data_IF_900945267026
#
_entry.id   IF_900945267026
#
_cell.length_a   1.000
_cell.length_b   1.000
_cell.length_c   1.000
_cell.angle_alpha   90.00
_cell.angle_beta   90.00
_cell.angle_gamma   90.00
#
_symmetry.space_group_name_H-M   'P 1'
#
loop_
_entity.id
_entity.type
_entity.pdbx_description
1 polymer ?
#
# COMPACT_ATOMS: atom_id res chain seq x y z
N UNK A 1 11.69 21.95 -8.61
CA UNK A 1 10.72 20.09 -9.22
C UNK A 1 9.24 20.39 -8.83
N UNK A 2 8.45 20.51 -10.13
CA UNK A 2 7.17 20.42 -9.78
C UNK A 2 6.32 19.34 -9.20
N UNK A 3 5.17 19.38 -8.70
CA UNK A 3 4.85 18.18 -7.71
C UNK A 3 3.84 17.01 -9.14
N UNK A 4 4.43 15.67 -9.15
CA UNK A 4 3.62 14.85 -10.20
C UNK A 4 2.38 13.80 -9.49
N UNK A 5 1.54 14.31 -9.75
CA UNK A 5 0.19 13.68 -9.56
C UNK A 5 0.09 11.72 -9.94
N UNK A 6 0.41 11.60 -8.89
CA UNK A 6 -0.27 9.85 -8.41
C UNK A 6 1.56 9.55 -8.06
N UNK A 7 2.63 9.91 -8.25
CA UNK A 7 4.11 9.55 -8.10
C UNK A 7 4.09 9.02 -6.31
N UNK A 8 3.31 8.99 -5.70
CA UNK A 8 2.95 8.62 -4.54
C UNK A 8 2.53 7.11 -4.91
N UNK A 9 1.54 6.77 -5.70
CA UNK A 9 0.98 5.39 -5.67
C UNK A 9 1.63 4.94 -6.86
N UNK A 10 2.35 5.35 -7.79
CA UNK A 10 3.84 4.73 -8.14
C UNK A 10 4.78 4.07 -7.32
N UNK A 11 5.28 4.83 -6.45
CA UNK A 11 6.48 4.36 -5.34
C UNK A 11 5.54 3.22 -4.95
N UNK A 12 4.78 3.10 -4.15
CA UNK A 12 3.97 2.54 -3.44
C UNK A 12 3.82 1.11 -4.05
N UNK A 13 3.23 1.39 -5.31
CA UNK A 13 2.54 -0.15 -6.11
C UNK A 13 4.26 -0.68 -6.49
N UNK A 14 5.13 0.30 -6.73
CA UNK A 14 6.47 -0.50 -6.83
C UNK A 14 7.42 -0.78 -5.57
N UNK A 15 7.34 -0.88 -4.86
CA UNK A 15 7.37 -1.26 -3.28
C UNK A 15 6.47 -2.56 -2.87
N UNK A 16 4.98 -3.08 -3.47
CA UNK A 16 4.47 -3.49 -2.72
C UNK A 16 4.64 -4.71 -3.75
N UNK A 17 5.00 -4.32 -5.16
CA UNK A 17 5.12 -5.59 -6.48
C UNK A 17 6.89 -6.16 -5.88
N UNK A 18 7.84 -5.54 -5.40
CA UNK A 18 9.02 -5.82 -5.10
C UNK A 18 8.97 -6.87 -3.87
N UNK A 19 8.30 -6.41 -3.09
CA UNK A 19 8.27 -7.16 -1.52
C UNK A 19 7.65 -8.27 -1.96
N UNK A 20 6.68 -8.47 -2.84
CA UNK A 20 5.83 -9.48 -3.40
C UNK A 20 6.98 -10.87 -4.49
N UNK A 21 8.00 -9.67 -4.80
CA UNK A 21 8.78 -10.81 -5.97
C UNK A 21 9.23 -12.28 -4.87
N UNK A 22 9.53 -12.29 -3.73
CA UNK A 22 9.65 -12.76 -2.76
C UNK A 22 8.42 -14.01 -2.55
N UNK A 23 8.75 -15.45 -2.62
CA UNK A 23 7.29 -16.11 -2.57
C UNK A 23 7.36 -16.16 -0.86
N UNK A 24 8.22 -16.09 -0.43
CA UNK A 24 7.61 -16.32 1.72
C UNK A 24 7.31 -15.30 2.08
N UNK A 25 7.17 -13.85 1.81
CA UNK A 25 6.31 -12.88 1.94
C UNK A 25 5.06 -12.90 1.46
N UNK A 26 4.24 -13.19 2.60
CA UNK A 26 2.86 -13.90 2.46
C UNK A 26 1.80 -12.51 3.00
N UNK A 27 2.45 -11.48 3.64
CA UNK A 27 1.31 -10.59 4.19
C UNK A 27 2.42 -9.30 4.36
N UNK A 28 2.06 -7.99 4.10
CA UNK A 28 2.34 -7.00 4.35
C UNK A 28 2.12 -6.05 5.50
N UNK A 29 2.37 -5.27 6.33
CA UNK A 29 1.67 -4.63 7.27
C UNK A 29 1.78 -3.67 7.62
N UNK A 30 1.15 -2.64 7.97
CA UNK A 30 1.49 -0.87 7.92
C UNK A 30 1.10 -0.67 9.27
N UNK A 31 0.98 0.45 10.18
CA UNK A 31 0.98 1.35 11.28
C UNK A 31 0.85 2.58 10.87
N UNK A 32 -0.19 3.28 9.96
CA UNK A 32 -0.15 4.59 10.32
C UNK A 32 -1.19 5.13 11.68
N UNK A 33 -0.70 6.35 11.64
CA UNK A 33 -1.52 7.39 12.70
C UNK A 33 -3.11 7.05 12.55
N UNK A 34 -3.62 6.48 13.59
CA UNK A 34 -5.16 6.40 12.74
C UNK A 34 -5.80 7.83 12.59
N UNK A 35 -5.40 8.70 12.52
CA UNK A 35 -5.88 10.46 12.29
C UNK A 35 -5.90 10.65 11.02
N UNK A 36 -4.16 9.92 10.72
CA UNK A 36 -4.33 10.26 8.90
C UNK A 36 -5.09 9.28 8.16
N UNK A 37 -6.02 10.33 7.54
CA UNK A 37 -7.11 9.54 6.83
C UNK A 37 -6.38 9.61 5.39
N UNK A 38 -5.40 10.09 5.09
CA UNK A 38 -4.74 10.21 3.94
C UNK A 38 -4.15 8.92 3.33
N UNK A 39 -3.25 8.66 4.07
CA UNK A 39 -2.60 7.45 4.02
C UNK A 39 -3.53 6.28 4.30
N UNK A 40 -4.06 6.29 5.20
CA UNK A 40 -4.90 5.39 5.63
C UNK A 40 -6.00 4.74 4.22
N UNK A 41 -6.66 6.04 3.31
CA UNK A 41 -7.25 5.89 2.24
C UNK A 41 -6.35 5.34 1.11
N UNK A 42 -5.06 5.74 0.87
CA UNK A 42 -4.30 5.22 0.05
C UNK A 42 -4.00 3.69 0.42
N UNK A 43 -3.91 3.58 1.70
CA UNK A 43 -3.12 1.59 2.12
C UNK A 43 -4.39 1.02 1.35
N UNK A 44 -6.01 1.56 2.05
CA UNK A 44 -7.18 0.77 1.84
C UNK A 44 -7.11 0.51 0.05
N UNK A 45 -7.22 1.60 -0.89
CA UNK A 45 -6.86 1.69 -2.17
C UNK A 45 -5.68 0.53 -2.60
N UNK A 46 -4.81 0.39 -1.81
CA UNK A 46 -3.83 -0.64 -2.30
C UNK A 46 -4.07 -2.13 -1.97
N UNK A 47 -5.04 -2.15 -1.32
CA UNK A 47 -5.50 -3.27 -1.23
C UNK A 47 -5.46 -3.87 0.83
N UNK A 48 -5.28 -3.37 1.31
CA UNK A 48 -4.61 -3.13 2.58
C UNK A 48 -6.19 -3.38 3.24
N UNK A 49 -6.25 -4.17 4.64
CA UNK A 49 -7.59 -4.42 5.31
C UNK A 49 -7.38 -3.78 6.69
N UNK A 50 -8.09 -2.69 7.29
CA UNK A 50 -7.86 -2.21 8.19
C UNK A 50 -8.39 -3.12 9.40
N UNK A 51 -7.30 -3.56 10.51
CA UNK A 51 -8.24 -4.66 11.22
C UNK A 51 -8.58 -3.85 13.08
N UNK A 52 -7.82 -3.12 13.53
CA UNK A 52 -8.10 -2.19 14.98
C UNK A 52 -7.18 -1.25 15.12
N UNK A 53 -7.38 0.09 16.42
CA UNK A 53 -6.32 0.88 16.25
C UNK A 53 -5.98 0.14 17.26
N UNK A 54 -4.13 0.37 17.59
CA UNK A 54 -3.28 0.02 18.47
C UNK A 54 -2.89 0.93 19.26
N UNK A 55 -2.28 1.06 20.49
CA UNK A 55 -1.61 2.05 21.38
C UNK A 55 0.04 1.85 21.18
N UNK A 56 0.70 2.27 20.46
CA UNK A 56 2.09 2.48 20.33
C UNK A 56 2.67 3.29 21.19
N UNK A 57 4.12 3.40 21.60
CA UNK A 57 4.25 4.65 22.33
C UNK A 57 4.81 6.22 22.00
N UNK A 58 4.47 6.61 20.47
CA UNK A 58 3.94 7.77 20.05
C UNK A 58 2.88 8.14 19.37
N UNK A 59 2.05 7.15 19.44
CA UNK A 59 0.71 7.44 18.41
C UNK A 59 -0.36 6.30 19.15
N UNK A 60 -1.95 6.10 18.73
CA UNK A 60 -2.59 5.42 18.44
C UNK A 60 -2.53 4.94 16.47
N UNK A 61 -2.04 3.85 16.70
CA UNK A 61 -1.77 2.98 15.03
C UNK A 61 -3.18 2.58 14.33
N UNK A 62 -3.59 2.69 13.09
CA UNK A 62 -4.69 1.82 12.82
C UNK A 62 -3.25 0.69 12.07
N UNK A 63 -3.89 -1.03 12.84
CA UNK A 63 -3.38 -1.61 12.40
C UNK A 63 -4.05 -2.05 10.81
N UNK A 64 -2.94 -2.59 9.78
CA UNK A 64 -3.85 -2.63 8.63
C UNK A 64 -2.60 -4.05 8.09
N UNK A 65 -3.42 -5.00 7.21
CA UNK A 65 -2.16 -6.20 6.59
C UNK A 65 -2.95 -6.12 5.34
N UNK A 66 -2.50 -6.36 4.30
CA UNK A 66 -2.37 -6.84 2.49
C UNK A 66 -1.70 -8.06 2.63
N UNK A 67 -2.68 -8.84 1.60
CA UNK A 67 -1.84 -9.95 1.15
C UNK A 67 -1.86 -9.99 -0.50
N UNK A 68 -0.75 -10.83 -0.87
CA UNK A 68 -0.70 -10.99 -2.31
C UNK A 68 -1.78 -10.93 -3.35
N UNK A 69 -2.66 -11.51 -2.95
CA UNK A 69 -3.97 -11.30 -3.47
C UNK A 69 -4.85 -9.88 -3.50
N UNK A 70 -4.76 -9.63 -2.13
CA UNK A 70 -5.41 -8.45 -2.21
C UNK A 70 -4.48 -7.37 -2.81
N UNK A 71 -3.80 -6.99 -2.63
CA UNK A 71 -2.54 -5.97 -3.73
C UNK A 71 -2.60 -6.47 -4.81
N UNK A 72 -2.41 -7.78 -6.02
CA UNK A 72 -2.96 -7.87 -6.88
C UNK A 72 -4.18 -7.29 -7.48
N UNK A 73 -5.57 -7.82 -6.87
CA UNK A 73 -6.78 -7.51 -7.27
C UNK A 73 -6.63 -5.68 -6.84
N UNK A 74 -5.80 -5.08 -6.02
CA UNK A 74 -6.87 -3.76 -6.25
C UNK A 74 -6.59 -2.42 -7.15
N UNK A 75 -7.03 -1.08 -7.01
CA UNK A 75 -7.20 -0.25 -7.58
C UNK A 75 -5.46 0.07 -8.07
N UNK A 76 -4.65 -0.15 -7.48
CA UNK A 76 -3.19 0.55 -7.61
C UNK A 76 -2.55 0.06 -8.67
N UNK A 77 -2.95 -1.33 -8.64
CA UNK A 77 -2.32 -2.34 -10.01
C UNK A 77 -3.19 -2.17 -11.04
N UNK A 78 -4.16 -2.43 -11.42
CA UNK A 78 -5.31 -1.91 -12.01
C UNK A 78 -4.85 -0.64 -13.20
N UNK A 79 -4.44 -0.26 -12.55
CA UNK A 79 -4.19 1.98 -12.84
C UNK A 79 -2.54 1.36 -13.52
N UNK A 80 -2.16 0.41 -13.03
CA UNK A 80 -0.63 0.83 -14.26
C UNK A 80 -0.93 0.05 -15.52
N UNK A 81 -1.68 -0.68 -15.58
CA UNK A 81 -1.81 -1.21 -16.93
C UNK A 81 -2.04 -0.55 -18.80
N UNK A 82 -1.72 0.81 -18.07
CA UNK A 82 -1.88 2.05 -19.44
C UNK A 82 -0.90 3.02 -19.46
N UNK A 83 0.32 2.65 -18.34
CA UNK A 83 1.26 3.30 -18.48
C UNK A 83 2.22 2.26 -18.75
N UNK A 84 3.16 2.54 -20.06
CA UNK A 84 4.25 1.16 -19.61
C UNK A 84 5.80 1.33 -19.33
N UNK A 85 5.58 0.62 -18.38
CA UNK A 85 6.97 0.68 -17.36
C UNK A 85 7.04 -0.94 -17.27
N UNK A 86 7.13 -1.96 -18.27
CA UNK A 86 7.53 -3.28 -18.26
C UNK A 86 8.65 -3.24 -16.80
N UNK A 87 8.60 -3.18 -15.75
CA UNK A 87 9.68 -3.61 -14.42
C UNK A 87 9.58 -5.00 -15.40
N UNK A 88 10.77 -5.17 -15.80
CA UNK A 88 11.40 -6.64 -16.16
C UNK A 88 12.91 -6.41 -15.29
#
# INVERSE_FOLDING_TARGET
SEPVSGHTDTIFAAVMAWLFEDPEVTRVVVEPDARNKAIRAKNVAAGFVELHEIELATKTAMLSTCSREAFAASPLVVKQSGGSHALV
#
